data_IF_975643202445
#
_entry.id   IF_975643202445
#
_cell.length_a   1.000
_cell.length_b   1.000
_cell.length_c   1.000
_cell.angle_alpha   90.00
_cell.angle_beta   90.00
_cell.angle_gamma   90.00
#
_symmetry.space_group_name_H-M   'P 1'
#
loop_
_entity.id
_entity.type
_entity.pdbx_description
1 polymer ?
#
# COMPACT_ATOMS: atom_id res chain seq x y z
N UNK A 1 35.48 10.69 -11.65
CA UNK A 1 33.51 9.79 -11.35
C UNK A 1 32.31 11.05 -10.76
N UNK A 2 31.44 11.05 -11.91
CA UNK A 2 30.67 11.74 -11.69
C UNK A 2 29.74 11.09 -10.48
N UNK A 3 29.18 11.18 -9.68
CA UNK A 3 28.05 10.82 -8.76
C UNK A 3 26.73 11.65 -9.33
N UNK A 4 26.07 10.98 -9.97
CA UNK A 4 24.46 11.67 -10.54
C UNK A 4 23.85 11.89 -9.59
N UNK A 5 23.34 12.84 -9.27
CA UNK A 5 22.30 12.74 -8.54
C UNK A 5 20.99 11.74 -7.62
N UNK A 6 20.87 11.03 -9.45
CA UNK A 6 20.19 9.75 -9.34
C UNK A 6 20.88 8.74 -8.32
N UNK A 7 22.11 8.55 -8.63
CA UNK A 7 23.09 7.53 -7.74
C UNK A 7 22.95 7.58 -6.73
N UNK A 8 23.16 9.20 -6.17
CA UNK A 8 23.13 9.43 -4.50
C UNK A 8 21.99 8.89 -4.10
N UNK A 9 21.29 9.37 -4.97
CA UNK A 9 19.84 9.15 -3.90
C UNK A 9 19.52 7.79 -3.76
N UNK A 10 19.82 6.42 -4.92
CA UNK A 10 19.83 5.84 -4.71
C UNK A 10 20.24 4.76 -3.59
N UNK A 11 21.75 4.95 -3.27
CA UNK A 11 22.04 4.87 -2.29
C UNK A 11 21.57 5.32 -0.58
N UNK A 12 21.35 6.50 -0.66
CA UNK A 12 20.37 7.03 0.02
C UNK A 12 19.30 6.44 0.90
N UNK A 13 18.97 5.90 0.05
CA UNK A 13 17.49 4.69 -0.05
C UNK A 13 17.33 3.37 0.39
N UNK A 14 18.53 2.93 -0.53
CA UNK A 14 19.56 1.36 0.02
C UNK A 14 20.15 1.56 1.42
N UNK A 15 20.99 2.39 1.66
CA UNK A 15 20.92 2.15 3.41
C UNK A 15 19.99 2.83 4.43
N UNK A 16 18.77 3.62 3.88
CA UNK A 16 17.71 3.81 4.82
C UNK A 16 17.06 2.89 4.88
N UNK A 17 17.05 1.26 4.15
CA UNK A 17 16.50 -0.04 4.24
C UNK A 17 17.03 -0.66 4.87
N UNK A 18 18.69 -0.58 5.17
CA UNK A 18 19.51 -1.22 5.69
C UNK A 18 19.75 -0.72 7.55
N UNK A 19 18.64 0.41 7.69
CA UNK A 19 18.76 0.57 9.44
C UNK A 19 17.26 -0.27 9.90
N UNK A 20 17.43 -0.17 10.70
CA UNK A 20 16.42 -1.19 11.73
C UNK A 20 15.16 -0.20 11.98
N UNK A 21 14.14 -0.29 12.16
CA UNK A 21 12.75 0.18 12.62
C UNK A 21 13.06 1.55 13.38
N UNK A 22 13.76 1.88 14.21
CA UNK A 22 13.96 2.99 14.95
C UNK A 22 14.55 4.32 14.56
N UNK A 23 15.80 3.72 13.21
CA UNK A 23 16.27 4.14 13.21
C UNK A 23 15.71 5.15 11.42
N UNK A 24 15.02 4.33 10.69
CA UNK A 24 14.36 4.42 9.69
C UNK A 24 13.00 5.69 10.45
N UNK A 25 12.66 5.44 11.11
CA UNK A 25 11.49 6.34 11.82
C UNK A 25 11.89 7.62 11.70
N UNK A 26 13.12 7.76 12.42
CA UNK A 26 13.99 8.48 12.85
C UNK A 26 14.30 9.48 11.73
N UNK A 27 14.31 8.92 10.66
CA UNK A 27 15.20 9.57 9.10
C UNK A 27 13.51 10.25 8.48
N UNK A 28 12.82 9.33 9.07
CA UNK A 28 11.30 9.87 7.92
C UNK A 28 10.66 10.98 9.35
N UNK A 29 10.79 10.64 10.45
CA UNK A 29 10.40 12.12 11.30
C UNK A 29 11.22 13.44 10.32
N UNK A 30 12.70 13.41 10.70
CA UNK A 30 13.46 14.43 10.17
C UNK A 30 13.22 14.93 8.55
N UNK A 31 12.50 13.86 7.25
CA UNK A 31 12.44 14.31 6.26
C UNK A 31 10.59 14.80 6.22
N UNK A 32 10.11 15.15 7.38
CA UNK A 32 8.51 15.54 7.57
C UNK A 32 8.14 14.75 6.57
N UNK A 33 7.96 13.02 6.79
CA UNK A 33 7.54 11.61 6.49
C UNK A 33 6.69 10.45 7.70
N UNK A 34 6.79 11.19 8.51
CA UNK A 34 6.43 10.59 10.07
C UNK A 34 4.99 9.53 9.24
N UNK A 35 3.87 10.41 8.87
CA UNK A 35 2.97 9.63 8.48
C UNK A 35 2.95 8.50 7.48
N UNK A 36 4.44 8.14 7.15
CA UNK A 36 4.22 7.07 5.88
C UNK A 36 5.18 5.70 6.93
N UNK A 37 5.05 5.89 8.13
CA UNK A 37 5.79 5.05 9.67
C UNK A 37 5.91 3.21 8.48
N UNK A 38 4.75 3.11 7.89
CA UNK A 38 5.02 1.78 7.40
C UNK A 38 6.35 1.25 6.09
N UNK A 39 7.14 2.60 6.53
CA UNK A 39 7.98 2.17 5.37
C UNK A 39 9.24 1.92 6.36
N UNK A 40 8.98 1.91 7.48
CA UNK A 40 9.88 1.05 8.65
C UNK A 40 9.54 -0.08 8.51
N UNK A 41 9.11 -1.07 7.76
CA UNK A 41 8.58 -2.31 7.74
C UNK A 41 9.09 -2.82 6.51
N UNK A 42 9.01 -2.17 5.25
CA UNK A 42 8.94 -2.66 4.49
C UNK A 42 10.95 -3.92 3.75
N UNK A 43 10.65 -4.36 3.23
CA UNK A 43 12.43 -5.41 2.63
C UNK A 43 12.86 -4.32 1.85
N UNK A 44 14.46 -4.49 1.95
CA UNK A 44 15.35 -4.38 0.92
C UNK A 44 14.85 -5.33 -0.54
N UNK A 45 14.87 -4.64 -1.41
CA UNK A 45 14.36 -5.33 -2.96
C UNK A 45 14.32 -4.15 -3.65
N UNK A 46 14.65 -4.47 -4.93
CA UNK A 46 14.92 -3.11 -5.96
C UNK A 46 13.38 -2.44 -6.13
N UNK A 47 12.37 -2.87 -6.00
CA UNK A 47 10.77 -2.53 -6.24
C UNK A 47 11.10 -1.91 -4.73
N UNK A 48 11.28 -1.89 -3.82
CA UNK A 48 11.09 -1.19 -2.10
C UNK A 48 12.29 0.32 -2.36
N UNK A 49 13.35 -0.26 -2.74
CA UNK A 49 14.28 1.17 -3.34
C UNK A 49 13.71 2.13 -3.92
N UNK A 50 13.43 1.78 -5.54
CA UNK A 50 12.58 2.50 -6.12
C UNK A 50 11.12 3.42 -5.35
N UNK A 51 10.50 2.69 -4.63
CA UNK A 51 9.50 3.47 -3.83
C UNK A 51 9.78 4.46 -2.95
N UNK A 52 10.90 4.09 -1.90
CA UNK A 52 11.60 4.56 -1.19
C UNK A 52 11.98 6.28 -1.84
N UNK A 53 12.76 6.01 -2.93
CA UNK A 53 13.53 6.79 -4.23
C UNK A 53 12.18 8.36 -4.19
N UNK A 54 11.28 7.70 -4.57
CA UNK A 54 9.84 8.46 -4.92
C UNK A 54 9.29 9.23 -3.86
N UNK A 55 9.36 8.71 -2.21
CA UNK A 55 9.26 10.01 -1.20
C UNK A 55 10.15 10.67 -1.00
N UNK A 56 11.72 10.00 -1.21
CA UNK A 56 12.79 11.11 -0.29
C UNK A 56 13.01 12.30 -1.83
N UNK A 57 13.03 11.68 -2.95
CA UNK A 57 13.22 12.63 -4.06
C UNK A 57 12.58 13.92 -3.71
N UNK A 58 11.60 14.24 -3.61
CA UNK A 58 10.74 15.81 -2.67
C UNK A 58 9.68 15.13 -1.28
N UNK A 59 10.36 14.84 -0.41
CA UNK A 59 9.47 15.03 0.73
C UNK A 59 8.48 15.86 1.20
N UNK A 60 8.51 17.06 0.35
CA UNK A 60 7.54 18.14 1.00
C UNK A 60 5.82 18.01 -0.13
N UNK A 61 6.53 17.40 -1.30
CA UNK A 61 5.45 17.09 -2.08
C UNK A 61 4.80 15.34 -2.38
N UNK A 62 5.48 14.57 -1.27
CA UNK A 62 4.69 13.26 -0.67
C UNK A 62 3.40 13.51 -0.50
N UNK A 63 2.79 14.04 -0.85
CA UNK A 63 0.88 14.64 -0.09
C UNK A 63 0.08 12.61 -0.58
N UNK A 64 0.08 12.17 -1.38
CA UNK A 64 -0.10 11.02 -1.42
C UNK A 64 1.10 9.61 -1.87
N UNK A 65 0.36 8.64 -1.43
CA UNK A 65 1.46 7.34 -1.32
C UNK A 65 1.90 7.11 -2.78
N UNK A 66 2.85 7.08 -3.77
CA UNK A 66 3.47 6.37 -5.05
C UNK A 66 4.41 5.03 -4.33
N UNK A 67 3.27 4.52 -4.41
CA UNK A 67 3.32 2.66 -4.25
C UNK A 67 3.50 2.02 -5.33
N UNK A 68 3.40 2.35 -6.85
CA UNK A 68 3.46 1.71 -7.66
C UNK A 68 4.92 0.13 -7.73
N UNK A 69 4.14 -0.95 -7.58
CA UNK A 69 5.21 -1.95 -7.84
C UNK A 69 6.06 -1.85 -6.01
N UNK A 70 5.31 -1.58 -5.09
CA UNK A 70 6.22 -1.98 -3.90
C UNK A 70 5.97 -3.22 -3.71
N UNK A 71 6.98 -4.17 -3.01
CA UNK A 71 6.81 -5.30 -2.34
C UNK A 71 6.24 -5.28 -1.14
N UNK A 72 5.11 -5.87 -0.55
CA UNK A 72 4.63 -5.12 0.39
C UNK A 72 3.44 -6.54 1.14
N UNK A 73 3.86 -7.48 0.75
CA UNK A 73 3.43 -8.88 0.92
C UNK A 73 3.30 -9.26 2.36
N UNK A 74 2.65 -10.14 2.93
CA UNK A 74 2.74 -10.26 4.68
C UNK A 74 2.94 -9.31 5.60
N UNK A 75 3.16 -7.96 5.22
CA UNK A 75 2.88 -6.76 5.88
C UNK A 75 2.10 -6.68 7.10
N UNK A 76 1.98 -6.26 7.92
CA UNK A 76 0.86 -5.61 8.77
C UNK A 76 0.67 -4.06 8.74
N UNK A 77 -0.10 -3.66 7.86
CA UNK A 77 -0.62 -2.11 7.49
C UNK A 77 -1.60 -1.78 8.06
N UNK A 78 -2.11 -2.19 9.01
CA UNK A 78 -3.13 -1.47 10.19
C UNK A 78 -3.55 -0.47 10.19
N UNK A 79 -5.05 0.92 9.89
CA UNK A 79 -5.08 1.71 10.21
C UNK A 79 -3.91 2.59 8.91
N UNK A 80 -3.36 2.03 7.79
CA UNK A 80 -2.61 3.13 7.36
C UNK A 80 -3.56 3.91 6.61
N UNK A 81 -2.86 5.54 6.23
CA UNK A 81 -3.42 5.93 5.58
C UNK A 81 -2.92 6.27 4.43
N UNK A 82 -3.62 5.26 2.70
CA UNK A 82 -3.66 5.48 1.95
C UNK A 82 -4.42 6.20 0.84
N UNK A 83 -5.55 7.12 1.44
CA UNK A 83 -5.94 8.30 0.23
C UNK A 83 -5.06 8.33 -1.02
N UNK A 84 -5.92 8.29 -1.65
CA UNK A 84 -5.45 8.20 -3.51
C UNK A 84 -3.79 8.09 -3.62
N UNK A 85 -3.46 6.59 -2.88
CA UNK A 85 -2.53 5.73 -2.94
C UNK A 85 -2.49 5.26 -4.38
N UNK A 86 -1.44 5.28 -4.97
CA UNK A 86 -0.98 4.48 -6.22
C UNK A 86 -0.69 3.39 -5.69
N UNK A 87 -1.16 2.69 -5.73
CA UNK A 87 -0.64 0.91 -5.70
C UNK A 87 -0.54 -0.10 -6.72
N UNK A 88 -0.54 0.82 -7.95
CA UNK A 88 -0.80 0.13 -9.34
C UNK A 88 0.25 -1.02 -9.60
N UNK A 89 0.07 -2.13 -9.61
CA UNK A 89 1.11 -3.85 -9.52
C UNK A 89 2.02 -3.73 -8.19
N UNK A 90 1.77 -2.99 -7.06
CA UNK A 90 2.04 -3.37 -5.81
C UNK A 90 1.52 -5.02 -5.50
N UNK A 91 2.55 -5.45 -4.81
CA UNK A 91 2.72 -6.64 -4.42
C UNK A 91 1.53 -6.89 -2.56
N UNK A 92 0.54 -7.10 -2.31
CA UNK A 92 -0.13 -7.00 -0.97
C UNK A 92 -0.44 -7.85 -0.72
N UNK A 93 0.38 -9.43 -1.48
CA UNK A 93 0.11 -10.87 -0.85
C UNK A 93 -0.25 -11.16 0.62
N UNK A 94 -1.16 -11.79 0.85
CA UNK A 94 -1.61 -12.02 2.66
C UNK A 94 -0.82 -11.01 3.53
N UNK A 95 -1.18 -9.72 2.78
CA UNK A 95 -0.69 -8.68 4.12
C UNK A 95 -2.30 -8.04 4.56
N UNK A 96 -1.81 -7.11 5.35
CA UNK A 96 -2.93 -7.20 6.47
C UNK A 96 -3.27 -5.77 6.45
N UNK A 97 -4.59 -5.17 6.24
CA UNK A 97 -5.09 -3.39 6.19
C UNK A 97 -6.15 -3.69 6.96
N UNK A 98 -6.53 -3.90 8.27
CA UNK A 98 -8.04 -3.77 8.93
C UNK A 98 -7.69 -2.00 8.98
N UNK A 99 -9.03 -1.88 8.78
CA UNK A 99 -9.40 -0.54 9.22
C UNK A 99 -8.30 0.91 8.24
N UNK A 100 -7.80 0.29 7.13
CA UNK A 100 -6.71 0.94 6.68
C UNK A 100 -7.73 2.32 6.10
N UNK A 101 -7.37 3.16 5.30
CA UNK A 101 -7.83 4.23 4.86
C UNK A 101 -7.66 4.26 3.62
N UNK A 102 -8.15 3.67 2.81
CA UNK A 102 -7.97 3.63 1.12
C UNK A 102 -8.63 4.32 0.04
N UNK A 103 -9.56 5.63 0.69
CA UNK A 103 -10.46 5.71 -0.57
C UNK A 103 -9.31 6.74 -1.14
N UNK A 104 -9.79 6.55 -2.62
CA UNK A 104 -9.80 6.64 -3.78
C UNK A 104 -8.22 5.81 -4.46
N UNK A 105 -7.66 5.12 -3.61
CA UNK A 105 -6.71 4.38 -3.70
C UNK A 105 -6.68 3.57 -4.98
N UNK A 106 -5.79 3.35 -5.68
CA UNK A 106 -5.55 2.92 -7.04
C UNK A 106 -5.03 1.09 -7.13
N UNK A 107 -5.50 0.22 -6.99
CA UNK A 107 -4.74 -1.11 -7.60
C UNK A 107 -5.01 -1.69 -8.64
N UNK A 108 -4.52 -1.35 -9.46
CA UNK A 108 -4.68 -1.95 -10.92
C UNK A 108 -3.67 -2.48 -11.17
N UNK A 109 -4.23 -3.80 -11.65
CA UNK A 109 -2.79 -4.94 -11.23
C UNK A 109 -2.42 -5.18 -10.38
N UNK A 110 -2.31 -4.94 -9.09
CA UNK A 110 -2.09 -5.71 -7.31
C UNK A 110 -2.67 -6.64 -7.49
N UNK A 111 -1.25 -7.20 -6.50
CA UNK A 111 -1.78 -8.48 -5.95
C UNK A 111 -2.16 -8.39 -4.80
N UNK A 112 -3.71 -9.02 -4.44
CA UNK A 112 -3.84 -8.76 -2.82
C UNK A 112 -4.74 -9.81 -2.80
N UNK A 113 -3.77 -11.40 -3.34
CA UNK A 113 -4.71 -12.82 -3.21
C UNK A 113 -4.13 -12.73 -1.67
N UNK A 114 -5.02 -13.53 -0.92
CA UNK A 114 -5.07 -13.64 0.82
C UNK A 114 -4.86 -12.62 1.54
N UNK A 115 -4.97 -11.10 0.99
CA UNK A 115 -5.23 -9.91 2.28
C UNK A 115 -6.12 -10.00 2.98
N UNK A 116 -6.32 -8.61 4.16
CA UNK A 116 -7.15 -8.93 5.21
C UNK A 116 -7.52 -7.43 5.19
N UNK A 117 -8.46 -7.01 4.49
CA UNK A 117 -9.10 -5.32 3.97
C UNK A 117 -10.24 -5.20 5.22
N UNK A 118 -10.77 -6.32 6.01
CA UNK A 118 -11.67 -5.77 7.04
C UNK A 118 -11.97 -4.74 7.38
N UNK A 119 -12.87 -3.89 7.60
CA UNK A 119 -13.01 -2.51 8.47
C UNK A 119 -11.91 -1.50 7.44
N UNK A 120 -11.26 -1.40 6.43
CA UNK A 120 -11.51 -0.30 5.53
C UNK A 120 -12.20 0.10 4.61
N UNK A 121 -11.99 1.28 4.43
CA UNK A 121 -12.66 2.71 3.59
C UNK A 121 -12.48 2.47 2.23
N UNK A 122 -12.85 2.19 1.27
CA UNK A 122 -12.88 1.98 -0.02
C UNK A 122 -13.27 2.60 -1.22
N UNK A 123 -14.07 3.77 -0.77
CA UNK A 123 -14.79 4.78 -1.35
C UNK A 123 -14.10 5.09 -2.81
N UNK A 124 -14.63 4.77 -3.75
CA UNK A 124 -13.92 5.21 -5.13
C UNK A 124 -12.11 4.84 -5.42
N UNK A 125 -12.59 3.60 -5.12
CA UNK A 125 -11.34 2.05 -5.61
C UNK A 125 -11.46 2.25 -6.64
N UNK A 126 -10.21 1.90 -7.55
CA UNK A 126 -10.08 0.97 -8.49
C UNK A 126 -9.42 -0.25 -8.65
N UNK A 127 -9.85 -1.42 -9.00
CA UNK A 127 -9.76 -2.56 -8.85
C UNK A 127 -9.50 -3.25 -10.53
N UNK A 128 -9.08 -2.57 -11.29
CA UNK A 128 -8.95 -3.20 -12.59
C UNK A 128 -7.30 -4.10 -12.82
N UNK A 129 -8.01 -5.28 -13.45
CA UNK A 129 -7.29 -6.64 -13.18
C UNK A 129 -6.15 -6.52 -11.86
N UNK A 130 -6.51 -6.33 -11.02
CA UNK A 130 -6.43 -6.67 -9.54
C UNK A 130 -6.69 -8.20 -9.13
N UNK A 131 -5.89 -9.09 -7.98
CA UNK A 131 -5.47 -10.17 -8.16
C UNK A 131 -6.14 -10.43 -6.63
N UNK A 132 -7.85 -10.66 -6.40
CA UNK A 132 -8.67 -10.40 -5.18
C UNK A 132 -8.75 -12.10 -4.71
N UNK A 133 -8.17 -13.16 -5.41
CA UNK A 133 -8.59 -14.23 -4.69
C UNK A 133 -8.31 -14.75 -3.59
N UNK A 134 -9.07 -15.22 -2.48
CA UNK A 134 -9.25 -15.08 -1.02
C UNK A 134 -9.22 -13.90 -0.31
N UNK A 135 -8.87 -12.77 -0.77
CA UNK A 135 -9.06 -11.30 -0.28
C UNK A 135 -10.31 -11.50 0.67
N UNK A 136 -9.97 -10.64 1.77
CA UNK A 136 -11.30 -10.27 2.62
C UNK A 136 -11.31 -8.92 2.96
N UNK A 137 -12.39 -8.70 2.39
CA UNK A 137 -13.18 -6.95 2.44
C UNK A 137 -14.01 -7.19 3.25
N UNK A 138 -14.53 -7.90 4.01
CA UNK A 138 -15.27 -7.93 5.46
C UNK A 138 -16.76 -7.25 4.95
N UNK A 139 -17.36 -6.22 5.34
CA UNK A 139 -18.46 -5.39 4.66
C UNK A 139 -18.55 -4.85 3.78
N UNK A 140 -16.85 -4.65 3.57
CA UNK A 140 -16.53 -4.00 1.94
C UNK A 140 -17.21 -2.40 2.14
N UNK A 141 -16.87 -1.58 2.93
CA UNK A 141 -17.71 -0.19 2.97
C UNK A 141 -16.87 0.62 2.25
N UNK A 142 -17.71 1.04 1.65
CA UNK A 142 -17.46 2.25 0.44
C UNK A 142 -17.51 1.47 -1.10
N UNK A 143 -17.52 0.59 -1.01
CA UNK A 143 -18.30 -0.24 -2.70
C UNK A 143 -19.01 -0.16 -3.41
N UNK A 144 -19.41 0.20 -4.28
CA UNK A 144 -20.49 0.02 -4.84
C UNK A 144 -20.98 -1.25 -5.30
N UNK A 145 -21.95 -1.49 -5.43
CA UNK A 145 -22.88 -3.24 -5.68
C UNK A 145 -22.00 -4.01 -7.08
N UNK A 146 -21.76 -3.31 -8.18
CA UNK A 146 -21.45 -3.55 -9.12
C UNK A 146 -19.70 -3.90 -8.54
N UNK A 147 -18.64 -3.33 -8.13
CA UNK A 147 -17.76 -3.54 -7.88
C UNK A 147 -17.63 -4.92 -6.75
N UNK A 148 -18.53 -4.51 -5.95
CA UNK A 148 -18.64 -5.69 -4.63
C UNK A 148 -18.76 -7.01 -5.63
N UNK A 149 -19.51 -6.93 -6.41
CA UNK A 149 -20.26 -8.73 -7.56
C UNK A 149 -18.84 -8.89 -8.46
N UNK A 150 -18.00 -7.87 -8.92
CA UNK A 150 -17.16 -8.17 -9.61
C UNK A 150 -16.22 -8.79 -9.29
N UNK A 151 -15.66 -8.34 -7.71
CA UNK A 151 -14.99 -8.74 -6.63
C UNK A 151 -15.13 -9.97 -6.19
N UNK A 152 -16.67 -10.41 -6.09
CA UNK A 152 -16.80 -12.20 -5.39
C UNK A 152 -16.43 -12.83 -6.67
N UNK A 153 -17.08 -12.35 -8.20
CA UNK A 153 -16.83 -13.32 -9.18
C UNK A 153 -14.92 -13.59 -8.98
N UNK A 154 -14.42 -12.49 -9.13
CA UNK A 154 -12.99 -12.70 -8.84
C UNK A 154 -12.19 -13.62 -7.74
N UNK A 155 -13.40 -13.87 -6.86
CA UNK A 155 -12.72 -14.71 -5.80
C UNK A 155 -12.73 -14.19 -4.21
N UNK A 156 -12.96 -12.46 -4.38
CA UNK A 156 -12.92 -11.89 -3.12
C UNK A 156 -13.73 -12.36 -2.08
N UNK A 157 -13.51 -12.25 -0.74
CA UNK A 157 -14.34 -12.80 0.32
C UNK A 157 -15.00 -11.69 1.20
N UNK A 158 -16.75 -11.85 1.02
CA UNK A 158 -17.41 -10.97 1.75
C UNK A 158 -18.31 -11.19 3.27
N UNK A 159 -18.27 -10.48 3.97
CA UNK A 159 -19.28 -10.82 5.13
C UNK A 159 -20.73 -11.57 4.32
N UNK A 160 -21.60 -12.47 4.75
CA UNK A 160 -22.66 -12.39 4.56
C UNK A 160 -23.59 -11.36 5.09
N UNK A 161 -24.40 -10.62 3.77
CA UNK A 161 -25.41 -10.06 4.22
C UNK A 161 -26.40 -10.22 4.86
N UNK A 162 -26.61 -9.70 6.11
CA UNK A 162 -27.74 -10.27 7.19
C UNK A 162 -28.76 -9.39 6.74
N UNK A 163 -29.31 -10.15 5.94
CA UNK A 163 -30.56 -9.69 5.57
C UNK A 163 -32.01 -9.39 6.36
N UNK A 164 -31.60 -8.08 6.43
CA UNK A 164 -32.21 -8.01 7.62
C UNK A 164 -33.93 -8.51 7.91
N UNK A 165 -34.58 -8.97 8.83
CA UNK A 165 -35.41 -9.35 9.00
C UNK A 165 -36.05 -7.85 10.08
#
# INVERSE_FOLDING_TARGET
MLNSPTHNLYQTCTQFLEQNSQQRLLTLKNLGLARYEFLTQIPITEANIACVMRFFKDPSRAKFPNLRGAELSGLVLDGVNFIRGDLTGANLKGSRLLEADLIFANFTGADLRDADLRGATLNETVWTEALVEGCNFGSGIGLTQKQRTALQVSGAIFDSSRDGK
#
